data_IF_383971782011
#
_entry.id   IF_383971782011
#
_cell.length_a   1.000
_cell.length_b   1.000
_cell.length_c   1.000
_cell.angle_alpha   90.00
_cell.angle_beta   90.00
_cell.angle_gamma   90.00
#
_symmetry.space_group_name_H-M   'P 1'
#
loop_
_entity.id
_entity.type
_entity.pdbx_description
1 polymer ?
#
# COMPACT_ATOMS: atom_id res chain seq x y z
N UNK A 1 -4.61 0.51 6.22
CA UNK A 1 -3.33 0.13 5.47
C UNK A 1 -2.69 0.43 6.79
N UNK A 2 -2.03 -0.80 7.93
CA UNK A 2 -0.77 -0.83 9.22
C UNK A 2 0.49 -0.35 7.60
N UNK A 3 0.76 1.13 9.03
CA UNK A 3 1.89 1.87 7.94
C UNK A 3 2.46 1.78 9.21
N UNK A 4 3.96 2.07 8.87
CA UNK A 4 5.03 2.66 10.04
C UNK A 4 6.58 3.79 9.83
N UNK A 5 6.16 4.64 10.16
CA UNK A 5 7.11 6.02 9.35
C UNK A 5 8.21 5.50 9.80
N UNK A 6 9.23 5.33 8.93
CA UNK A 6 10.74 5.26 8.34
C UNK A 6 11.71 5.49 8.14
N UNK A 7 12.95 5.85 7.58
CA UNK A 7 14.10 6.59 7.52
C UNK A 7 13.64 6.41 5.79
N UNK A 8 14.04 7.18 5.27
CA UNK A 8 13.84 7.34 3.86
C UNK A 8 14.72 6.18 3.04
N UNK A 9 15.67 6.41 3.47
CA UNK A 9 16.65 5.35 2.87
C UNK A 9 16.14 3.94 2.67
N UNK A 10 15.55 3.70 4.13
CA UNK A 10 15.22 2.24 3.72
C UNK A 10 13.87 1.51 2.45
N UNK A 11 13.81 2.65 1.55
CA UNK A 11 12.66 2.11 0.90
C UNK A 11 12.72 1.49 0.04
N UNK A 12 14.08 0.74 -0.68
CA UNK A 12 14.35 -0.52 -1.14
C UNK A 12 13.48 -1.81 -0.40
N UNK A 13 14.17 -2.21 0.48
CA UNK A 13 13.27 -2.97 1.39
C UNK A 13 11.81 -3.09 1.82
N UNK A 14 10.85 -2.01 1.42
CA UNK A 14 9.53 -2.46 1.75
C UNK A 14 8.10 -1.71 0.39
N UNK A 15 7.54 -1.80 1.01
CA UNK A 15 6.64 -1.15 -0.20
C UNK A 15 5.89 -0.03 0.70
N UNK A 16 6.11 1.36 0.16
CA UNK A 16 5.60 2.70 0.48
C UNK A 16 4.23 3.17 -0.23
N UNK A 17 3.95 3.40 1.33
CA UNK A 17 2.52 4.15 0.87
C UNK A 17 2.32 6.05 0.55
N UNK A 18 1.95 6.26 -0.24
CA UNK A 18 1.90 7.49 -0.64
C UNK A 18 0.32 8.40 -0.03
N UNK A 19 0.57 9.22 0.57
CA UNK A 19 -0.41 9.50 1.34
C UNK A 19 -0.56 11.23 0.90
N UNK A 20 -1.94 11.82 0.89
CA UNK A 20 -2.45 13.00 1.44
C UNK A 20 -2.35 13.55 2.67
N UNK A 21 -2.71 14.74 2.75
CA UNK A 21 -2.44 15.46 3.78
C UNK A 21 -3.90 14.71 4.99
N UNK A 22 -4.39 14.17 4.68
CA UNK A 22 -5.95 13.13 5.05
C UNK A 22 -5.27 12.33 5.41
N UNK A 23 -4.48 11.94 5.35
CA UNK A 23 -3.85 9.90 5.44
C UNK A 23 -4.75 9.28 4.67
N UNK A 24 -5.51 9.59 3.71
CA UNK A 24 -5.63 8.92 2.67
C UNK A 24 -4.52 8.45 1.67
N UNK A 25 -4.66 6.46 1.14
CA UNK A 25 -3.85 6.25 0.30
C UNK A 25 -3.92 7.03 -1.08
N UNK A 26 -2.95 7.23 -1.50
CA UNK A 26 -3.37 7.80 -3.41
C UNK A 26 -2.15 6.84 -4.10
N UNK A 27 -1.51 6.49 -3.23
CA UNK A 27 -0.58 5.87 -4.44
C UNK A 27 0.46 4.64 -3.38
N UNK A 28 0.92 3.73 -4.12
CA UNK A 28 1.64 2.39 -3.62
C UNK A 28 2.90 2.31 -4.52
N UNK A 29 4.08 2.04 -4.22
CA UNK A 29 5.52 1.70 -4.93
C UNK A 29 6.43 0.62 -4.03
N UNK A 30 6.03 -0.63 -4.82
CA UNK A 30 7.12 -1.90 -4.36
C UNK A 30 8.72 -1.44 -4.35
N UNK A 31 9.45 -1.54 -2.90
CA UNK A 31 10.70 -1.37 -3.05
C UNK A 31 11.07 -0.09 -4.05
N UNK A 32 10.84 1.11 -4.00
CA UNK A 32 11.37 1.94 -4.71
C UNK A 32 12.78 2.65 -4.60
N UNK A 33 13.82 2.62 -5.64
CA UNK A 33 14.93 3.34 -5.41
C UNK A 33 14.82 4.89 -5.40
N UNK A 34 13.79 5.64 -5.42
CA UNK A 34 13.22 7.21 -5.21
C UNK A 34 11.51 7.48 -4.52
N UNK A 35 11.89 6.83 -3.57
CA UNK A 35 10.29 7.12 -2.66
C UNK A 35 9.57 8.65 -2.66
N UNK A 36 8.10 8.32 -2.99
CA UNK A 36 7.49 9.71 -2.62
C UNK A 36 7.48 9.57 -0.86
N UNK A 37 7.74 10.66 -0.25
CA UNK A 37 7.87 10.83 1.59
C UNK A 37 6.88 11.68 1.82
N UNK A 38 6.76 11.60 3.04
CA UNK A 38 5.52 12.17 3.90
C UNK A 38 5.60 13.40 3.58
N UNK A 39 4.33 13.83 3.44
CA UNK A 39 3.83 15.15 3.02
C UNK A 39 4.25 15.56 4.86
N UNK A 40 5.33 17.37 4.69
CA UNK A 40 5.65 17.94 5.69
C UNK A 40 7.10 17.09 6.31
N UNK A 41 7.60 15.87 5.87
CA UNK A 41 8.47 15.37 6.53
C UNK A 41 9.50 14.56 4.95
N UNK A 42 10.22 15.39 4.37
CA UNK A 42 10.90 14.64 3.26
C UNK A 42 12.13 13.35 3.33
N UNK A 43 12.43 13.26 4.61
CA UNK A 43 13.35 12.03 5.60
C UNK A 43 13.00 11.00 5.83
N UNK A 44 11.60 11.20 5.81
CA UNK A 44 10.54 9.98 6.58
C UNK A 44 9.33 9.23 4.93
N UNK A 45 9.07 8.08 5.27
CA UNK A 45 8.43 7.57 4.15
C UNK A 45 6.89 6.49 5.12
N UNK A 46 6.38 5.99 4.40
CA UNK A 46 5.82 5.29 5.21
C UNK A 46 5.50 3.84 4.84
N UNK A 47 6.41 2.90 5.67
CA UNK A 47 6.45 1.46 5.12
C UNK A 47 5.19 0.48 5.47
N UNK A 48 4.48 -0.08 4.66
CA UNK A 48 3.99 -1.02 4.51
C UNK A 48 4.10 -2.05 5.50
N UNK A 49 3.33 -2.09 6.83
CA UNK A 49 3.67 -3.72 7.17
C UNK A 49 2.97 -5.29 6.71
N UNK A 50 2.45 -5.25 6.13
CA UNK A 50 1.51 -6.37 5.54
C UNK A 50 0.27 -6.53 5.79
N UNK A 51 -0.24 -5.60 6.49
CA UNK A 51 -1.15 -5.30 7.20
C UNK A 51 -2.90 -4.63 7.20
N UNK A 52 -3.46 -5.15 6.40
CA UNK A 52 -4.81 -4.71 5.86
C UNK A 52 -6.14 -5.02 6.41
N UNK A 53 -6.89 -3.83 6.69
CA UNK A 53 -8.11 -4.07 7.43
C UNK A 53 -9.58 -3.49 5.48
N UNK A 54 -10.19 -4.43 6.00
CA UNK A 54 -11.50 -4.69 5.04
C UNK A 54 -12.69 -4.36 5.70
N UNK A 55 -13.49 -3.88 4.59
CA UNK A 55 -14.70 -3.98 4.74
C UNK A 55 -15.42 -5.61 4.95
N UNK A 56 -15.56 -6.79 5.26
CA UNK A 56 -15.66 -8.20 5.42
C UNK A 56 -16.91 -8.35 3.89
N UNK A 57 -17.56 -8.03 4.16
CA UNK A 57 -18.93 -7.43 3.12
C UNK A 57 -17.99 -7.63 1.34
N UNK A 58 -17.32 -5.93 1.34
CA UNK A 58 -17.00 -5.54 0.49
C UNK A 58 -15.97 -6.55 -0.30
N UNK A 59 -14.88 -7.37 1.01
CA UNK A 59 -14.00 -7.86 0.55
C UNK A 59 -14.26 -9.53 -0.11
N UNK A 60 -15.17 -10.24 0.46
CA UNK A 60 -15.92 -11.65 0.08
C UNK A 60 -16.24 -11.12 -1.51
N UNK A 61 -17.47 -10.38 -1.68
CA UNK A 61 -17.53 -9.66 -2.71
C UNK A 61 -16.52 -9.88 -4.36
N UNK A 62 -15.60 -9.05 -3.53
CA UNK A 62 -14.58 -8.84 -4.32
C UNK A 62 -13.89 -9.74 -4.94
N UNK A 63 -13.21 -11.09 -4.16
CA UNK A 63 -12.85 -12.12 -4.22
C UNK A 63 -13.93 -12.94 -5.22
N UNK A 64 -15.10 -13.14 -4.75
CA UNK A 64 -15.86 -14.19 -5.48
C UNK A 64 -15.91 -13.51 -7.16
N UNK A 65 -15.54 -12.21 -6.90
CA UNK A 65 -16.13 -11.86 -8.77
C UNK A 65 -14.77 -12.03 -9.39
N UNK A 66 -13.18 -11.65 -8.50
CA UNK A 66 -12.24 -11.96 -9.03
C UNK A 66 -12.11 -13.60 -9.77
N UNK A 67 -12.59 -14.76 -9.00
CA UNK A 67 -12.64 -16.18 -8.84
C UNK A 67 -13.26 -16.42 -10.14
N UNK A 68 -14.48 -16.11 -10.44
CA UNK A 68 -14.99 -15.85 -11.69
C UNK A 68 -14.39 -15.36 -12.72
N UNK A 69 -13.88 -14.48 -12.79
CA UNK A 69 -12.50 -13.93 -14.40
C UNK A 69 -11.90 -14.88 -14.48
N UNK A 70 -12.19 -15.66 -16.07
CA UNK A 70 -10.95 -16.44 -16.52
C UNK A 70 -9.92 -15.49 -16.78
N UNK A 71 -8.84 -16.09 -16.66
CA UNK A 71 -7.16 -15.04 -17.24
C UNK A 71 -6.76 -14.04 -16.11
N UNK A 72 -7.65 -14.33 -14.47
CA UNK A 72 -6.92 -13.52 -13.45
C UNK A 72 -6.09 -14.56 -13.26
N UNK A 73 -4.84 -13.57 -12.34
CA UNK A 73 -3.60 -13.87 -11.79
C UNK A 73 -4.33 -13.98 -10.53
N UNK A 74 -5.40 -13.96 -9.91
CA UNK A 74 -5.74 -14.00 -8.75
C UNK A 74 -5.08 -12.96 -7.32
N UNK A 75 -3.86 -12.40 -7.99
CA UNK A 75 -3.31 -11.21 -7.50
C UNK A 75 -4.14 -9.92 -6.67
N UNK A 76 -4.22 -9.88 -5.16
CA UNK A 76 -4.74 -8.97 -4.40
C UNK A 76 -3.39 -7.51 -4.46
N UNK A 77 -2.65 -7.69 -4.61
CA UNK A 77 -1.48 -6.57 -4.77
C UNK A 77 -1.39 -5.75 -5.87
#
# INVERSE_FOLDING_TARGET
VGTIQMPRSTSREFGVIEVDPDYRVVGFQEKPGHPRTLPGNPEAILASMGIYVFNTEIMVRRLIRDAKRKGSSHDFG
#
